data_IF_475935171279
#
_entry.id   IF_475935171279
#
_cell.length_a   1.000
_cell.length_b   1.000
_cell.length_c   1.000
_cell.angle_alpha   90.00
_cell.angle_beta   90.00
_cell.angle_gamma   90.00
#
_symmetry.space_group_name_H-M   'P 1'
#
loop_
_entity.id
_entity.type
_entity.pdbx_description
1 polymer ?
#
# COMPACT_ATOMS: atom_id res chain seq x y z
N UNK A 1 -4.04 -2.08 13.30
CA UNK A 1 -4.23 -1.39 11.50
C UNK A 1 -4.49 -2.50 10.87
N UNK A 2 -5.20 -2.52 9.78
CA UNK A 2 -4.99 -3.98 8.63
C UNK A 2 -4.82 -2.94 7.37
N UNK A 3 -3.92 -3.64 6.92
CA UNK A 3 -3.85 -3.09 5.20
C UNK A 3 -3.66 -4.11 4.12
N UNK A 4 -4.49 -4.26 3.27
CA UNK A 4 -5.02 -5.15 2.09
C UNK A 4 -4.71 -4.75 0.74
N UNK A 5 -3.48 -4.75 0.30
CA UNK A 5 -2.53 -4.59 -1.31
C UNK A 5 -3.12 -5.88 -1.93
N UNK A 6 -3.77 -5.07 -3.23
CA UNK A 6 -3.92 -6.17 -4.77
C UNK A 6 -3.16 -5.90 -5.26
N UNK A 7 -2.35 -6.39 -5.99
CA UNK A 7 -1.51 -5.94 -7.24
C UNK A 7 -1.80 -7.04 -8.27
N UNK A 8 -1.52 -6.42 -9.59
CA UNK A 8 -1.48 -7.52 -10.66
C UNK A 8 0.03 -7.64 -11.28
N UNK A 9 1.19 -7.32 -10.32
CA UNK A 9 2.36 -8.01 -10.13
C UNK A 9 2.56 -9.15 -9.92
N UNK A 10 3.48 -9.64 -10.30
CA UNK A 10 4.08 -11.21 -10.12
C UNK A 10 4.80 -11.07 -8.84
N UNK A 11 4.31 -12.45 -7.76
CA UNK A 11 5.03 -12.82 -7.10
C UNK A 11 6.66 -12.31 -6.74
N UNK A 12 6.89 -12.98 -7.68
CA UNK A 12 8.42 -12.99 -7.98
C UNK A 12 9.74 -11.36 -8.52
N UNK A 13 8.23 -10.28 -8.63
CA UNK A 13 8.45 -9.32 -8.16
C UNK A 13 8.41 -8.18 -7.32
N UNK A 14 7.88 -8.94 -5.96
CA UNK A 14 7.62 -8.50 -5.07
C UNK A 14 8.90 -8.71 -4.21
N UNK A 15 9.81 -7.48 -3.47
CA UNK A 15 10.75 -7.92 -2.37
C UNK A 15 10.21 -8.92 -1.15
N UNK A 16 10.92 -9.89 -0.64
CA UNK A 16 10.82 -10.78 0.34
C UNK A 16 10.54 -9.69 1.57
N UNK A 17 11.32 -8.23 1.91
CA UNK A 17 11.19 -7.59 2.94
C UNK A 17 9.70 -6.77 2.60
N UNK A 18 8.68 -6.84 2.07
CA UNK A 18 8.20 -5.91 1.52
C UNK A 18 6.77 -5.80 2.94
N UNK A 19 6.33 -7.35 3.21
CA UNK A 19 5.37 -6.79 4.71
C UNK A 19 5.89 -6.20 5.23
N UNK A 20 7.03 -6.53 5.88
CA UNK A 20 7.92 -6.02 6.90
C UNK A 20 7.96 -4.04 6.90
N UNK A 21 8.39 -3.87 5.46
CA UNK A 21 8.20 -2.28 4.89
C UNK A 21 7.51 -1.71 5.34
N UNK A 22 6.29 -2.57 4.78
CA UNK A 22 4.89 -2.21 5.10
C UNK A 22 4.42 -1.86 6.22
N UNK A 23 4.77 -2.60 6.76
CA UNK A 23 4.35 -2.61 9.08
C UNK A 23 4.85 -1.26 9.40
N UNK A 24 6.34 -1.57 9.06
CA UNK A 24 6.86 -0.43 9.96
C UNK A 24 6.63 1.25 8.89
N UNK A 25 6.42 1.33 7.59
CA UNK A 25 5.53 2.53 7.17
C UNK A 25 4.12 2.88 8.23
N UNK A 26 3.44 1.46 8.16
CA UNK A 26 1.98 2.03 8.69
C UNK A 26 2.62 2.43 9.97
N UNK A 27 3.32 1.83 10.92
CA UNK A 27 3.58 1.97 12.26
C UNK A 27 3.99 3.90 12.41
N UNK A 28 4.51 3.95 11.21
CA UNK A 28 5.56 5.46 11.52
C UNK A 28 4.11 6.47 11.18
N UNK A 29 3.49 6.02 9.97
CA UNK A 29 2.84 7.01 9.24
C UNK A 29 1.41 7.71 10.56
N UNK A 30 1.02 6.20 10.86
CA UNK A 30 -0.31 6.37 12.09
C UNK A 30 -0.18 6.10 13.32
N UNK A 31 1.06 6.41 13.93
CA UNK A 31 1.88 6.19 14.97
C UNK A 31 0.80 5.37 15.92
N UNK A 32 1.10 3.99 15.54
CA UNK A 32 0.31 2.61 15.67
C UNK A 32 1.60 1.88 16.19
N UNK A 33 1.82 0.88 17.31
CA UNK A 33 2.49 0.26 17.93
C UNK A 33 2.49 -0.71 16.55
N UNK A 34 3.41 -1.26 16.02
CA UNK A 34 4.00 -2.49 14.60
C UNK A 34 2.80 -3.36 15.50
N UNK A 35 3.17 -4.16 16.65
CA UNK A 35 2.05 -5.45 16.77
C UNK A 35 0.35 -5.14 16.75
N UNK A 36 0.27 -4.64 16.71
CA UNK A 36 -1.16 -3.99 16.39
C UNK A 36 -1.37 -4.17 14.23
N UNK A 37 -0.64 -4.06 13.42
CA UNK A 37 -0.60 -4.16 12.03
C UNK A 37 -0.35 -5.56 11.19
N UNK A 38 -1.54 -5.68 10.48
CA UNK A 38 -1.68 -6.86 9.50
C UNK A 38 -1.98 -6.43 8.18
N UNK A 39 -1.15 -6.45 7.58
CA UNK A 39 -0.61 -6.68 6.44
C UNK A 39 -0.82 -8.24 5.41
N UNK A 40 -1.90 -8.17 4.44
CA UNK A 40 -2.20 -8.80 3.32
C UNK A 40 -2.02 -8.50 2.11
N UNK A 41 -0.73 -9.07 1.30
CA UNK A 41 -0.52 -9.23 -0.35
C UNK A 41 -1.38 -9.98 -1.05
N UNK A 42 -1.92 -9.91 -1.50
CA UNK A 42 -2.61 -10.42 -3.06
C UNK A 42 -1.96 -10.10 -4.14
N UNK A 43 -1.00 -10.85 -4.57
CA UNK A 43 -0.65 -11.03 -6.32
C UNK A 43 -1.10 -11.75 -7.42
N UNK A 44 -0.80 -11.01 -8.26
CA UNK A 44 -1.15 -12.10 -9.60
C UNK A 44 -2.83 -11.87 -9.66
N UNK A 45 -3.21 -10.22 -9.61
CA UNK A 45 -4.39 -10.09 -10.14
C UNK A 45 -5.12 -9.95 -11.22
N UNK A 46 -6.26 -10.15 -11.92
CA UNK A 46 -6.37 -9.47 -12.94
C UNK A 46 -7.04 -8.24 -13.11
N UNK A 47 -6.27 -7.00 -12.69
CA UNK A 47 -6.86 -5.74 -12.68
C UNK A 47 -6.59 -4.93 -13.61
N UNK A 48 -7.21 -3.80 -13.95
CA UNK A 48 -7.40 -2.58 -15.03
C UNK A 48 -7.30 -1.66 -14.37
N UNK A 49 -6.57 -0.85 -14.79
CA UNK A 49 -7.08 1.19 -14.46
C UNK A 49 -7.01 1.81 -15.73
N UNK A 50 -8.39 2.55 -15.91
CA UNK A 50 -8.31 3.03 -17.10
C UNK A 50 -8.30 2.60 -18.32
N UNK A 51 -8.75 0.87 -18.05
CA UNK A 51 -8.72 0.07 -19.36
C UNK A 51 -7.28 -0.89 -19.92
N UNK A 52 -6.61 -0.65 -18.78
CA UNK A 52 -5.27 -0.85 -19.37
C UNK A 52 -4.92 -1.68 -17.68
N UNK A 53 -3.97 -3.01 -18.10
CA UNK A 53 -3.63 -3.91 -17.02
C UNK A 53 -2.31 -3.81 -17.19
N UNK A 54 -1.47 -2.50 -17.14
CA UNK A 54 -0.08 -1.70 -16.96
C UNK A 54 0.20 -1.81 -15.39
N UNK A 55 0.99 -2.00 -14.53
CA UNK A 55 1.52 -2.35 -13.40
C UNK A 55 0.52 -1.43 -12.50
N UNK A 56 0.05 -1.98 -11.65
CA UNK A 56 -0.92 -1.08 -10.61
C UNK A 56 -0.90 -1.88 -9.01
N UNK A 57 -1.49 -1.12 -8.25
CA UNK A 57 -1.59 -1.48 -6.80
C UNK A 57 -3.13 -0.78 -6.45
N UNK A 58 -3.80 -1.48 -5.42
CA UNK A 58 -4.91 -1.05 -5.10
C UNK A 58 -4.53 -1.11 -3.11
N UNK A 59 -4.73 -0.30 -2.65
CA UNK A 59 -4.36 -0.04 -0.92
C UNK A 59 -4.91 0.06 -0.35
N UNK A 60 -6.22 -0.83 0.36
CA UNK A 60 -7.37 -0.23 1.56
C UNK A 60 -6.30 -0.37 2.74
N UNK A 61 -6.72 0.36 3.78
CA UNK A 61 -5.73 0.70 5.22
C UNK A 61 -6.93 1.10 5.66
N UNK A 62 -7.21 0.65 7.30
CA UNK A 62 -8.56 0.33 8.10
C UNK A 62 -7.83 0.59 9.20
N UNK A 63 -8.00 1.48 10.00
CA UNK A 63 -7.54 2.35 11.25
C UNK A 63 -8.34 2.88 12.40
N UNK A 64 -8.61 2.49 13.40
CA UNK A 64 -9.40 2.96 14.50
C UNK A 64 -9.06 3.93 15.15
N UNK A 65 -9.77 5.59 14.82
CA UNK A 65 -9.82 6.50 15.17
C UNK A 65 -7.81 7.67 14.83
N UNK A 66 -7.81 7.44 13.55
CA UNK A 66 -6.95 7.99 12.62
C UNK A 66 -6.95 8.79 11.64
N UNK A 67 -8.17 8.28 10.95
CA UNK A 67 -7.98 9.15 9.12
C UNK A 67 -9.79 9.66 9.27
N UNK A 68 -8.80 11.15 9.17
CA UNK A 68 -10.10 12.66 9.20
C UNK A 68 -9.38 13.48 7.67
N UNK A 69 -9.81 14.31 7.84
CA UNK A 69 -9.71 15.16 6.23
C UNK A 69 -8.21 15.31 6.45
N UNK A 70 -7.90 16.33 7.46
CA UNK A 70 -6.65 16.95 8.25
C UNK A 70 -5.41 15.88 7.63
N UNK A 71 -5.45 14.66 8.61
CA UNK A 71 -4.18 13.59 8.69
C UNK A 71 -4.56 13.18 7.47
N UNK A 72 -5.43 12.76 6.19
CA UNK A 72 -5.37 12.22 5.31
C UNK A 72 -4.62 12.84 4.03
N UNK A 73 -4.51 14.00 4.22
CA UNK A 73 -3.42 15.38 3.34
C UNK A 73 -2.16 14.88 3.41
N UNK A 74 -1.71 14.65 4.85
CA UNK A 74 -0.39 13.92 5.69
C UNK A 74 -0.12 12.89 5.47
N UNK A 75 -0.98 11.69 5.05
CA UNK A 75 -0.86 10.45 5.32
C UNK A 75 -0.38 9.60 3.79
N UNK A 76 -1.63 10.45 2.76
CA UNK A 76 -1.76 10.23 1.10
C UNK A 76 -0.48 10.30 0.69
N UNK A 77 0.37 11.13 0.85
CA UNK A 77 1.54 11.39 -0.39
C UNK A 77 2.64 10.26 0.67
N UNK A 78 2.65 10.15 1.19
CA UNK A 78 3.98 8.87 2.35
C UNK A 78 3.64 7.49 2.17
N UNK A 79 2.23 6.92 1.63
CA UNK A 79 1.75 5.98 1.37
C UNK A 79 1.82 5.75 -0.18
N UNK A 80 1.15 7.02 -1.22
CA UNK A 80 1.74 6.63 -2.37
C UNK A 80 3.29 6.68 -3.09
N UNK A 81 4.12 7.84 -2.43
CA UNK A 81 5.38 7.80 -2.63
C UNK A 81 6.07 6.28 -2.42
N UNK A 82 5.39 5.42 -1.02
CA UNK A 82 6.25 4.40 -0.60
C UNK A 82 5.79 2.81 -1.39
N UNK A 83 4.74 3.34 -2.31
CA UNK A 83 3.89 1.61 -2.62
C UNK A 83 4.31 2.42 -4.23
N UNK A 84 4.44 3.15 -4.88
CA UNK A 84 5.13 3.41 -6.05
C UNK A 84 6.66 3.51 -6.60
N UNK A 85 7.35 3.76 -5.41
CA UNK A 85 8.59 2.78 -5.26
C UNK A 85 9.05 1.75 -5.15
N UNK A 86 8.54 1.30 -4.28
CA UNK A 86 8.07 -0.63 -3.61
C UNK A 86 7.51 -1.22 -4.77
N UNK A 87 6.73 -0.77 -5.50
CA UNK A 87 6.04 -2.17 -6.53
C UNK A 87 6.63 -1.18 -8.29
N UNK A 88 7.40 -0.27 -8.34
CA UNK A 88 7.91 0.19 -9.67
C UNK A 88 6.89 0.60 -10.35
N UNK A 89 5.36 1.59 -10.20
CA UNK A 89 4.08 1.35 -10.68
C UNK A 89 4.46 3.10 -11.20
N UNK A 90 4.02 2.98 -12.70
CA UNK A 90 4.59 4.12 -13.18
C UNK A 90 3.41 5.45 -12.83
N UNK A 91 4.28 6.54 -13.10
CA UNK A 91 3.37 7.67 -12.17
C UNK A 91 1.94 7.91 -12.85
N UNK A 92 1.31 7.29 -13.90
CA UNK A 92 0.20 7.38 -14.09
C UNK A 92 -1.25 6.75 -13.49
N UNK A 93 -0.38 5.71 -12.40
CA UNK A 93 -0.79 4.89 -11.49
C UNK A 93 -0.71 5.48 -10.24
N UNK A 94 0.31 6.15 -9.89
CA UNK A 94 -0.16 7.15 -8.71
C UNK A 94 -1.68 7.50 -8.11
#
# INVERSE_FOLDING_TARGET
PVCVINTNLTKDKIPESFGKDVTKLIANVLSKPENFITVSLKTDKQMWKNGSSSPLASVDIWSIGVFNKENNDIYTPKFFKFFSEKLGLPEDRQ
#
